data_IF_296251069368
#
_entry.id   IF_296251069368
#
_cell.length_a   1.000
_cell.length_b   1.000
_cell.length_c   1.000
_cell.angle_alpha   90.00
_cell.angle_beta   90.00
_cell.angle_gamma   90.00
#
_symmetry.space_group_name_H-M   'P 1'
#
loop_
_entity.id
_entity.type
_entity.pdbx_description
1 polymer ?
#
# COMPACT_ATOMS: atom_id res chain seq x y z
N UNK A 1 13.87 2.86 -17.17
CA UNK A 1 14.33 2.79 -15.91
C UNK A 1 13.15 2.51 -15.02
N UNK A 2 12.82 0.90 -14.43
CA UNK A 2 12.02 0.34 -14.06
C UNK A 2 12.25 0.51 -12.42
N UNK A 3 11.75 1.81 -11.79
CA UNK A 3 12.32 1.88 -10.18
C UNK A 3 11.65 0.86 -9.31
N UNK A 4 12.32 -0.31 -9.22
CA UNK A 4 11.65 -1.35 -8.33
C UNK A 4 12.27 -1.20 -6.96
N UNK A 5 13.16 0.14 -6.76
CA UNK A 5 13.92 -0.01 -5.52
C UNK A 5 13.21 0.88 -4.40
N UNK A 6 12.01 1.82 -4.91
CA UNK A 6 11.25 2.41 -4.31
C UNK A 6 10.52 1.21 -3.47
N UNK A 7 9.92 1.91 -1.89
CA UNK A 7 9.49 1.11 -0.80
C UNK A 7 8.33 2.40 -0.39
N UNK A 8 6.87 1.96 -0.39
CA UNK A 8 6.30 3.13 -0.05
C UNK A 8 5.73 2.34 1.12
N UNK A 9 5.98 3.13 2.98
CA UNK A 9 5.46 2.70 3.86
C UNK A 9 3.79 4.18 4.40
N UNK A 10 2.85 3.08 4.72
CA UNK A 10 2.16 3.53 5.47
C UNK A 10 1.77 3.41 7.03
N UNK A 11 1.42 4.00 7.99
CA UNK A 11 0.58 3.66 8.84
C UNK A 11 -0.99 3.61 8.93
N UNK A 12 -1.29 2.36 9.03
CA UNK A 12 -3.14 2.52 8.85
C UNK A 12 -3.04 1.76 10.14
N UNK A 13 -2.37 1.20 11.33
CA UNK A 13 -2.80 0.30 12.43
C UNK A 13 -2.86 -1.32 12.40
N UNK A 14 -2.71 -1.86 13.72
CA UNK A 14 -2.74 -3.02 13.30
C UNK A 14 -3.63 -4.00 12.61
N UNK A 15 -4.76 -3.60 13.19
CA UNK A 15 -5.89 -4.42 12.24
C UNK A 15 -5.92 -4.84 11.00
N UNK A 16 -5.68 -2.91 10.43
CA UNK A 16 -6.05 -2.08 9.20
C UNK A 16 -4.63 -3.04 8.16
N UNK A 17 -3.62 -2.95 8.99
CA UNK A 17 -2.03 -3.37 7.81
C UNK A 17 -2.23 -5.20 7.90
N UNK A 18 -2.68 -5.80 9.10
CA UNK A 18 -3.11 -7.57 8.64
C UNK A 18 -3.82 -7.34 7.64
N UNK A 19 -5.06 -6.87 7.57
CA UNK A 19 -6.17 -6.64 6.27
C UNK A 19 -5.73 -6.60 5.49
N UNK A 20 -5.22 -5.26 4.97
CA UNK A 20 -4.13 -5.21 3.76
C UNK A 20 -3.22 -6.19 3.32
N UNK A 21 -2.20 -6.90 4.27
CA UNK A 21 -1.58 -8.38 4.13
C UNK A 21 -2.33 -9.47 3.68
N UNK A 22 -3.46 -10.04 4.42
CA UNK A 22 -4.22 -11.54 4.30
C UNK A 22 -5.04 -11.35 3.49
N UNK A 23 -6.24 -10.26 3.09
CA UNK A 23 -7.52 -10.15 3.03
C UNK A 23 -7.97 -9.31 2.22
N UNK A 24 -7.22 -8.20 1.73
CA UNK A 24 -7.55 -6.87 0.59
C UNK A 24 -7.48 -8.18 -0.90
N UNK A 25 -8.36 -7.03 -1.68
CA UNK A 25 -8.10 -7.90 -3.39
C UNK A 25 -7.20 -7.91 -3.89
N UNK A 26 -5.66 -7.22 -3.71
CA UNK A 26 -4.48 -7.18 -4.30
C UNK A 26 -3.74 -8.05 -3.46
N UNK A 27 -3.67 -8.53 -2.30
CA UNK A 27 -3.36 -9.62 -0.87
C UNK A 27 -3.70 -10.95 -2.17
N UNK A 28 -5.21 -11.33 -2.71
CA UNK A 28 -5.62 -12.53 -3.38
C UNK A 28 -5.02 -12.31 -4.64
N UNK A 29 -4.50 -11.96 -5.26
CA UNK A 29 -4.25 -11.20 -6.88
C UNK A 29 -3.12 -12.20 -6.82
N UNK A 30 -1.98 -11.49 -6.05
CA UNK A 30 -0.58 -12.72 -6.50
C UNK A 30 0.57 -12.08 -5.50
N UNK A 31 1.34 -12.59 -4.80
CA UNK A 31 2.27 -12.46 -3.75
C UNK A 31 3.23 -11.12 -3.86
N UNK A 32 3.30 -10.94 -4.83
CA UNK A 32 4.21 -9.31 -5.83
C UNK A 32 3.57 -8.46 -5.38
N UNK A 33 2.45 -8.77 -5.38
CA UNK A 33 1.38 -7.08 -5.71
C UNK A 33 0.65 -7.23 -4.25
N UNK A 34 1.00 -7.92 -3.17
CA UNK A 34 0.31 -7.93 -1.83
C UNK A 34 1.32 -6.70 -0.85
N UNK A 35 0.58 -5.86 -0.14
CA UNK A 35 1.00 -5.25 0.74
C UNK A 35 1.95 -5.98 1.88
N UNK A 36 2.95 -5.69 2.43
CA UNK A 36 3.97 -6.72 3.70
C UNK A 36 3.42 -5.69 4.67
N UNK A 37 2.96 -6.36 5.83
CA UNK A 37 2.77 -6.04 7.34
C UNK A 37 4.15 -6.56 7.65
N UNK A 38 4.10 -4.95 8.19
CA UNK A 38 6.12 -4.39 9.13
C UNK A 38 5.92 -4.90 10.22
N UNK A 39 4.96 -4.72 10.79
CA UNK A 39 4.46 -5.07 12.59
C UNK A 39 4.11 -3.58 12.85
N UNK A 40 3.69 -3.31 13.90
CA UNK A 40 3.21 -1.55 14.58
C UNK A 40 1.94 -1.04 13.76
N UNK A 41 1.56 -1.92 13.32
CA UNK A 41 0.63 -0.99 12.08
C UNK A 41 0.87 -0.27 11.01
N UNK A 42 2.19 -1.27 10.97
CA UNK A 42 2.69 -0.39 9.40
C UNK A 42 3.01 -1.63 8.20
N UNK A 43 2.42 -0.99 6.94
CA UNK A 43 2.17 -1.83 5.50
C UNK A 43 3.68 -1.43 4.97
N UNK A 44 4.03 -2.04 4.08
CA UNK A 44 4.90 -1.52 3.16
C UNK A 44 4.45 -2.22 1.67
N UNK A 45 4.37 -1.53 0.95
CA UNK A 45 4.58 -1.74 -0.84
C UNK A 45 5.79 -1.73 -1.63
N UNK A 46 5.59 -2.38 -2.31
CA UNK A 46 6.60 -2.53 -3.44
C UNK A 46 6.24 -1.57 -4.87
N UNK A 47 6.85 -1.33 -5.35
CA UNK A 47 6.57 -0.49 -7.11
C UNK A 47 5.34 -1.29 -7.84
N UNK A 48 5.42 -2.68 -7.75
CA UNK A 48 4.38 -3.05 -8.59
C UNK A 48 3.28 -3.20 -7.70
N UNK A 49 3.01 -3.62 -6.14
CA UNK A 49 2.10 -3.77 -5.54
C UNK A 49 1.29 -2.19 -5.41
N UNK A 50 2.28 -1.25 -5.29
CA UNK A 50 1.21 0.07 -5.43
C UNK A 50 0.90 0.28 -7.27
N UNK A 51 1.30 -0.27 -7.81
CA UNK A 51 0.97 0.34 -8.96
C UNK A 51 -0.50 -0.67 -9.34
N UNK A 52 -0.47 -1.64 -8.97
CA UNK A 52 -1.82 -2.51 -8.82
C UNK A 52 -3.07 -2.28 -7.90
N UNK A 53 -2.71 -1.75 -6.47
CA UNK A 53 -3.38 -0.88 -5.82
C UNK A 53 -4.05 0.23 -6.40
N UNK A 54 -3.02 1.43 -7.41
CA UNK A 54 -4.13 2.14 -8.14
C UNK A 54 -4.89 2.05 -9.24
N UNK A 55 -5.05 0.68 -9.22
CA UNK A 55 -6.16 -0.07 -10.30
C UNK A 55 -7.01 0.02 -9.87
N UNK A 56 -7.36 -0.38 -8.19
CA UNK A 56 -8.51 -0.37 -7.60
C UNK A 56 -9.19 0.82 -7.65
N UNK A 57 -10.96 0.77 -7.62
CA UNK A 57 -11.76 1.62 -7.16
C UNK A 57 -11.53 2.08 -5.93
N UNK A 58 -11.73 3.36 -5.64
CA UNK A 58 -11.77 4.27 -4.03
C UNK A 58 -12.59 3.81 -2.81
N UNK A 59 -13.58 2.65 -3.32
CA UNK A 59 -14.21 1.89 -2.35
C UNK A 59 -13.48 0.28 -1.91
N UNK A 60 -12.35 0.33 -2.25
CA UNK A 60 -11.48 -1.35 -2.26
C UNK A 60 -10.62 -0.78 -1.35
N UNK A 61 -10.43 -1.89 -0.56
CA UNK A 61 -9.59 -1.75 1.06
C UNK A 61 -7.97 -1.79 -0.03
N UNK A 62 -7.24 -1.27 -0.23
CA UNK A 62 -6.02 -1.03 -0.30
C UNK A 62 -5.99 -0.13 -1.93
N UNK A 63 -6.88 0.47 -1.99
CA UNK A 63 -7.03 1.70 -3.11
C UNK A 63 -5.93 2.78 -3.01
N UNK A 64 -4.94 2.88 -4.10
CA UNK A 64 -4.12 4.17 -4.10
C UNK A 64 -4.42 5.68 -4.64
N UNK A 65 -4.62 6.81 -4.46
CA UNK A 65 -4.77 7.57 -4.48
C UNK A 65 -3.72 9.05 -4.54
N UNK A 66 -3.51 9.54 -5.21
CA UNK A 66 -2.17 10.67 -5.33
C UNK A 66 -3.42 12.03 -5.76
N UNK A 67 -3.07 12.74 -5.01
CA UNK A 67 -3.24 14.35 -4.77
C UNK A 67 -2.19 15.12 -4.44
N UNK A 68 -3.09 16.45 -4.28
CA UNK A 68 -1.49 17.39 -4.29
C UNK A 68 -0.60 17.22 -2.78
N UNK A 69 -1.23 16.38 -1.75
CA UNK A 69 -0.71 16.49 -0.23
C UNK A 69 0.85 14.64 -0.90
N UNK A 70 -0.02 14.10 -1.86
CA UNK A 70 0.70 12.87 -2.20
C UNK A 70 0.34 11.95 -2.55
N UNK A 71 0.87 10.72 -2.10
CA UNK A 71 0.01 9.50 -2.16
C UNK A 71 -0.47 9.26 -0.96
N UNK A 72 -1.70 8.46 -0.87
CA UNK A 72 -2.97 7.53 -0.07
C UNK A 72 -3.41 6.45 -0.32
N UNK A 73 -3.18 5.16 0.82
CA UNK A 73 -3.66 4.26 0.60
C UNK A 73 -5.58 4.34 1.61
N UNK A 74 -6.01 4.09 0.98
CA UNK A 74 -7.30 3.66 2.03
C UNK A 74 -7.94 2.60 2.41
N UNK A 75 -8.42 2.62 3.23
CA UNK A 75 -8.97 1.13 3.99
C UNK A 75 -10.44 1.69 4.72
N UNK A 76 -11.61 1.57 4.23
CA UNK A 76 -12.79 1.66 4.34
C UNK A 76 -13.25 2.53 4.10
N UNK A 77 -13.65 3.70 4.39
CA UNK A 77 -13.86 5.16 4.36
C UNK A 77 -12.32 6.13 5.18
N UNK A 78 -11.23 5.42 5.28
CA UNK A 78 -9.95 6.08 5.92
C UNK A 78 -9.22 6.30 4.90
N UNK A 79 -8.31 7.35 4.67
CA UNK A 79 -6.85 7.37 4.21
C UNK A 79 -6.22 7.23 4.64
N UNK A 80 -4.66 7.39 4.70
CA UNK A 80 -3.29 6.89 5.09
C UNK A 80 -2.03 7.26 4.20
N UNK A 81 -1.21 7.95 4.68
CA UNK A 81 -0.33 8.63 3.77
C UNK A 81 0.58 7.28 3.54
N UNK A 82 1.20 7.32 2.36
CA UNK A 82 2.20 6.75 1.90
C UNK A 82 3.14 7.29 1.70
N UNK A 83 4.55 7.09 2.66
CA UNK A 83 5.50 7.42 2.46
C UNK A 83 6.78 7.07 1.39
N UNK A 84 7.27 7.47 0.78
CA UNK A 84 8.21 6.89 0.21
C UNK A 84 9.36 6.97 0.51
N UNK A 85 10.25 5.77 0.85
CA UNK A 85 11.51 5.20 1.94
C UNK A 85 11.82 4.77 0.69
N UNK A 86 12.83 5.48 -0.18
CA UNK A 86 14.04 5.80 -0.98
C UNK A 86 15.21 4.38 -0.06
N UNK A 87 14.73 3.05 -0.30
CA UNK A 87 15.99 2.79 0.16
C UNK A 87 17.01 2.45 -1.32
N UNK A 88 17.77 3.37 -1.29
CA UNK A 88 18.76 4.07 -2.12
C UNK A 88 20.17 4.25 -1.12
N UNK A 89 21.23 3.57 -1.76
CA UNK A 89 22.34 3.22 -1.43
C UNK A 89 23.18 3.66 -2.47
#
# INVERSE_FOLDING_TARGET
MRNLDRTYVAEVGADNARLLATESRTAVLAREYRPKDLGDGRISLNALALGASRELGEEEDGAITEDAEGLRIWVGDDAYELVVTDIGN
#
